data_IF_661549188826
#
_entry.id   IF_661549188826
#
_cell.length_a   1.000
_cell.length_b   1.000
_cell.length_c   1.000
_cell.angle_alpha   90.00
_cell.angle_beta   90.00
_cell.angle_gamma   90.00
#
_symmetry.space_group_name_H-M   'P 1'
#
loop_
_entity.id
_entity.type
_entity.pdbx_description
1 polymer ?
#
# COMPACT_ATOMS: atom_id res chain seq x y z
N UNK A 1 -0.60 15.68 -6.60
CA UNK A 1 -0.49 14.20 -6.13
C UNK A 1 0.58 14.13 -6.57
N UNK A 2 1.70 14.04 -7.36
CA UNK A 2 3.16 13.37 -7.61
C UNK A 2 3.50 13.43 -6.67
N UNK A 3 4.06 14.43 -5.63
CA UNK A 3 5.22 14.53 -4.73
C UNK A 3 5.37 14.06 -3.72
N UNK A 4 3.96 13.22 -3.18
CA UNK A 4 3.75 12.62 -1.63
C UNK A 4 4.26 10.76 -1.52
N UNK A 5 3.82 10.71 -2.74
CA UNK A 5 4.79 8.86 -3.13
C UNK A 5 6.26 9.10 -2.99
N UNK A 6 7.39 10.02 -3.83
CA UNK A 6 8.44 9.88 -3.83
C UNK A 6 8.42 10.21 -2.46
N UNK A 7 7.81 12.01 -1.60
CA UNK A 7 7.96 12.10 -0.39
C UNK A 7 8.50 10.99 0.31
N UNK A 8 7.59 10.34 0.69
CA UNK A 8 7.17 9.23 1.66
C UNK A 8 8.57 8.25 2.04
N UNK A 9 8.68 8.13 1.04
CA UNK A 9 10.59 6.74 0.55
C UNK A 9 11.57 8.16 1.47
N UNK A 10 11.14 9.17 1.16
CA UNK A 10 12.40 10.14 2.22
C UNK A 10 12.15 10.29 3.48
N UNK A 11 10.88 10.78 4.30
CA UNK A 11 10.83 10.88 5.31
C UNK A 11 10.21 9.69 6.06
N UNK A 12 10.39 8.77 5.45
CA UNK A 12 10.01 6.92 6.30
C UNK A 12 12.14 6.58 6.49
N UNK A 13 13.30 7.70 6.08
CA UNK A 13 14.51 7.58 6.74
C UNK A 13 14.42 8.49 7.71
N UNK A 14 13.61 9.22 8.34
CA UNK A 14 13.66 9.91 9.40
C UNK A 14 12.31 9.69 10.66
N UNK A 15 12.44 8.73 11.42
CA UNK A 15 11.50 8.38 11.91
C UNK A 15 10.87 9.39 12.94
N UNK A 16 11.83 10.45 13.62
CA UNK A 16 11.29 11.75 13.90
C UNK A 16 9.81 12.14 13.29
N UNK A 17 10.42 12.53 12.26
CA UNK A 17 9.13 13.54 11.23
C UNK A 17 8.21 12.59 10.73
N UNK A 18 8.62 11.05 10.73
CA UNK A 18 7.10 10.50 10.15
C UNK A 18 6.36 10.09 11.49
N UNK A 19 6.65 10.10 12.70
CA UNK A 19 5.86 10.15 14.19
C UNK A 19 5.09 11.85 13.53
N UNK A 20 5.70 12.57 13.92
CA UNK A 20 4.86 13.74 13.37
C UNK A 20 4.21 14.31 12.65
N UNK A 21 4.57 13.34 11.20
CA UNK A 21 3.50 13.46 10.22
C UNK A 21 2.08 12.68 10.97
N UNK A 22 2.68 11.44 11.60
CA UNK A 22 1.31 10.42 11.61
C UNK A 22 0.44 11.21 13.30
N UNK A 23 0.69 12.17 13.89
CA UNK A 23 0.44 13.03 14.84
C UNK A 23 -0.34 13.86 14.19
N UNK A 24 -0.35 14.45 12.57
CA UNK A 24 -0.95 15.50 12.21
C UNK A 24 -2.32 14.79 11.52
N UNK A 25 -1.94 13.29 10.72
CA UNK A 25 -2.58 12.49 10.08
C UNK A 25 -3.94 11.73 11.06
N UNK A 26 -3.39 11.48 12.53
CA UNK A 26 -4.09 10.65 13.12
C UNK A 26 -5.42 12.54 14.04
N UNK A 27 -4.87 13.26 14.10
CA UNK A 27 -5.73 14.86 14.83
C UNK A 27 -6.44 14.81 12.98
N UNK A 28 -6.20 14.89 12.14
CA UNK A 28 -6.82 14.83 10.96
C UNK A 28 -8.18 13.95 10.66
N UNK A 29 -7.81 12.72 11.39
CA UNK A 29 -8.70 11.47 11.37
C UNK A 29 -9.81 11.44 12.57
N UNK A 30 -9.07 12.47 13.24
CA UNK A 30 -10.22 12.46 14.71
C UNK A 30 -11.48 13.85 14.22
N UNK A 31 -10.89 14.47 13.35
CA UNK A 31 -11.73 16.01 13.13
C UNK A 31 -12.35 15.38 12.07
N UNK A 32 -12.10 14.88 11.02
CA UNK A 32 -13.16 14.23 10.24
C UNK A 32 -14.02 13.57 10.76
N UNK A 33 -13.78 12.03 11.81
CA UNK A 33 -14.82 11.58 12.84
C UNK A 33 -15.89 12.34 13.37
N UNK A 34 -15.67 13.55 13.48
CA UNK A 34 -16.38 14.74 14.80
C UNK A 34 -17.02 15.75 13.40
N UNK A 35 -16.40 15.85 12.21
CA UNK A 35 -17.03 16.71 11.11
C UNK A 35 -18.52 16.29 10.75
N UNK A 36 -19.30 17.27 10.17
CA UNK A 36 -20.44 16.78 9.43
C UNK A 36 -20.11 15.71 8.33
N UNK A 37 -20.99 14.45 7.91
CA UNK A 37 -20.85 13.74 6.93
C UNK A 37 -21.14 14.62 5.70
N UNK A 38 -19.86 14.15 4.74
CA UNK A 38 -20.58 15.33 3.31
C UNK A 38 -20.16 14.10 2.08
N UNK A 39 -20.31 14.91 0.55
CA UNK A 39 -19.60 13.77 -0.30
C UNK A 39 -18.55 13.41 -0.44
N UNK A 40 -17.30 13.72 0.40
CA UNK A 40 -16.28 13.49 0.27
C UNK A 40 -15.73 12.69 1.03
N UNK A 41 -16.12 12.58 2.48
CA UNK A 41 -15.96 11.74 3.96
C UNK A 41 -15.30 10.53 3.20
N UNK A 42 -15.98 9.89 2.91
CA UNK A 42 -15.61 8.52 2.55
C UNK A 42 -14.06 8.28 1.45
N UNK A 43 -13.61 9.03 0.83
CA UNK A 43 -12.26 9.67 -0.28
C UNK A 43 -11.48 9.95 1.28
N UNK A 44 -11.81 11.35 1.95
CA UNK A 44 -10.81 11.97 2.89
C UNK A 44 -10.59 10.46 4.00
N UNK A 45 -11.67 9.90 3.82
CA UNK A 45 -11.28 9.06 5.19
C UNK A 45 -10.39 7.71 4.53
N UNK A 46 -10.33 7.73 3.54
CA UNK A 46 -9.63 6.51 2.82
C UNK A 46 -8.04 7.01 2.60
N UNK A 47 -7.97 8.19 2.12
CA UNK A 47 -6.97 9.15 2.05
C UNK A 47 -6.49 8.88 3.02
N UNK A 48 -6.58 9.65 4.44
CA UNK A 48 -6.12 9.58 5.69
C UNK A 48 -5.29 8.22 6.38
N UNK A 49 -6.42 6.95 6.00
CA UNK A 49 -5.96 5.86 6.51
C UNK A 49 -4.94 5.43 5.04
N UNK A 50 -4.96 5.26 3.98
CA UNK A 50 -3.49 5.19 3.07
C UNK A 50 -2.08 6.26 3.86
N UNK A 51 -2.37 7.53 4.17
CA UNK A 51 -1.07 7.59 4.63
C UNK A 51 -0.82 7.56 5.93
N UNK A 52 -1.91 7.45 6.78
CA UNK A 52 -1.49 6.85 8.10
C UNK A 52 -0.94 5.24 7.71
N UNK A 53 -1.17 4.10 6.85
CA UNK A 53 -0.62 3.36 6.69
C UNK A 53 0.81 3.01 6.34
N UNK A 54 1.07 4.16 5.23
CA UNK A 54 1.99 4.32 4.97
C UNK A 54 3.39 4.81 5.89
N UNK A 55 2.95 5.95 7.12
CA UNK A 55 3.49 5.81 8.17
C UNK A 55 3.93 5.51 9.00
N UNK A 56 2.88 4.72 9.51
CA UNK A 56 3.10 3.01 10.67
C UNK A 56 4.25 2.10 9.68
N UNK A 57 4.44 1.91 8.55
CA UNK A 57 4.75 0.82 7.53
C UNK A 57 6.39 1.34 7.80
N UNK A 58 6.46 2.73 7.53
CA UNK A 58 7.99 3.22 8.19
C UNK A 58 8.48 3.09 9.35
N UNK A 59 7.77 3.35 10.39
CA UNK A 59 8.02 3.09 11.79
C UNK A 59 7.88 1.56 12.42
N UNK A 60 7.70 0.64 11.62
CA UNK A 60 7.64 -0.84 11.54
C UNK A 60 6.64 -1.41 12.23
N UNK A 61 5.59 -0.48 12.53
CA UNK A 61 4.07 -0.94 12.91
C UNK A 61 3.26 -1.55 11.76
N UNK A 62 3.76 -2.99 11.22
CA UNK A 62 3.55 -3.19 9.86
C UNK A 62 1.73 -3.92 10.43
N UNK A 63 1.33 -4.00 11.20
CA UNK A 63 0.42 -4.78 11.79
C UNK A 63 -0.85 -3.66 11.41
N UNK A 64 -0.52 -2.44 12.03
CA UNK A 64 -1.79 -1.64 11.92
C UNK A 64 -1.18 -1.01 10.65
N UNK A 65 -0.58 -1.13 9.78
CA UNK A 65 0.04 -0.24 8.84
C UNK A 65 -1.67 -1.34 7.62
N UNK A 66 -1.30 -2.89 7.48
CA UNK A 66 -2.01 -3.43 7.23
C UNK A 66 -3.27 -3.51 7.27
N UNK A 67 -4.32 -3.05 8.42
CA UNK A 67 -5.21 -2.77 8.86
C UNK A 67 -6.00 -1.52 8.17
N UNK A 68 -4.72 -0.73 8.17
CA UNK A 68 -5.33 1.05 7.44
C UNK A 68 -5.12 0.39 5.92
N UNK A 69 -4.10 -0.32 5.50
CA UNK A 69 -4.42 -0.42 3.78
C UNK A 69 -5.68 -1.27 3.46
N UNK A 70 -6.15 -2.25 4.66
CA UNK A 70 -7.44 -3.31 4.47
C UNK A 70 -8.71 -2.58 3.93
N UNK A 71 -8.39 -1.42 4.96
CA UNK A 71 -9.79 -0.41 5.21
C UNK A 71 -10.34 -0.06 3.96
N UNK A 72 -9.51 0.20 2.86
CA UNK A 72 -9.99 0.81 2.07
C UNK A 72 -10.87 0.60 1.00
N UNK A 73 -10.25 -0.67 0.68
CA UNK A 73 -11.07 -1.49 -0.22
C UNK A 73 -12.04 -2.28 -0.05
N UNK A 74 -12.16 -2.52 1.61
CA UNK A 74 -13.44 -2.49 2.00
C UNK A 74 -14.87 -1.43 1.87
N UNK A 75 -14.17 -0.48 1.76
CA UNK A 75 -15.16 1.35 1.42
C UNK A 75 -14.98 1.53 0.09
N UNK A 76 -14.73 0.71 -1.16
CA UNK A 76 -14.50 0.95 -2.15
C UNK A 76 -15.99 1.67 -2.66
N UNK A 77 -16.91 1.19 -2.43
CA UNK A 77 -18.31 1.83 -3.12
C UNK A 77 -18.55 2.55 -2.61
N UNK A 78 -18.26 3.20 -1.78
CA UNK A 78 -18.44 4.92 -0.59
C UNK A 78 -17.40 5.70 -1.36
N UNK A 79 -16.38 5.07 -2.42
CA UNK A 79 -15.20 6.52 -2.59
C UNK A 79 -15.75 6.46 -4.18
N UNK A 80 -15.90 7.73 -4.09
CA UNK A 80 -16.85 8.54 -5.54
C UNK A 80 -15.43 9.39 -6.36
N UNK A 81 -14.18 9.80 -6.03
CA UNK A 81 -13.57 10.64 -6.70
C UNK A 81 -12.07 10.39 -6.85
N UNK A 82 -11.47 9.74 -5.81
CA UNK A 82 -10.42 9.12 -5.59
C UNK A 82 -9.74 7.94 -5.78
N UNK A 83 -10.72 7.20 -7.11
CA UNK A 83 -10.28 5.92 -7.56
C UNK A 83 -8.77 5.25 -7.53
N UNK A 84 -7.87 6.34 -7.38
CA UNK A 84 -6.31 6.16 -6.89
C UNK A 84 -6.22 5.18 -5.72
N UNK A 85 -7.16 4.97 -5.16
CA UNK A 85 -6.78 4.88 -3.52
C UNK A 85 -6.64 3.50 -3.88
N UNK A 86 -7.74 2.76 -3.85
CA UNK A 86 -7.63 1.44 -3.95
C UNK A 86 -6.48 0.75 -4.40
N UNK A 87 -6.43 1.09 -5.78
CA UNK A 87 -5.16 0.39 -6.12
C UNK A 87 -4.02 0.96 -5.69
N UNK A 88 -3.48 1.54 -4.78
CA UNK A 88 -2.32 1.78 -4.44
C UNK A 88 -2.11 1.12 -2.66
N UNK A 89 -3.47 1.11 -2.01
CA UNK A 89 -3.67 0.44 -1.13
C UNK A 89 -3.37 -1.08 -0.69
N UNK A 90 -3.79 -1.97 -2.57
CA UNK A 90 -3.73 -2.62 -2.58
C UNK A 90 -2.18 -3.15 -2.68
N UNK A 91 -1.52 -2.16 -3.55
CA UNK A 91 -0.14 -2.49 -4.00
C UNK A 91 0.76 -2.20 -2.96
N UNK A 92 0.47 -1.11 -1.96
CA UNK A 92 1.36 -1.49 -0.65
C UNK A 92 0.80 -2.74 0.74
N UNK A 93 -0.49 -3.31 0.39
CA UNK A 93 -0.62 -4.38 0.97
C UNK A 93 0.31 -5.31 0.80
N UNK A 94 0.55 -5.62 -0.74
CA UNK A 94 1.22 -6.59 -1.34
C UNK A 94 2.78 -6.72 -0.68
N UNK A 95 3.29 -5.20 -1.00
CA UNK A 95 4.58 -4.66 -0.67
C UNK A 95 4.69 -5.29 0.83
N UNK A 96 3.83 -5.64 1.83
CA UNK A 96 4.06 -5.81 3.40
C UNK A 96 3.67 -6.98 3.39
N UNK A 97 3.22 -7.88 2.43
CA UNK A 97 3.24 -9.29 2.59
C UNK A 97 4.71 -9.65 2.06
N UNK A 98 5.33 -9.65 0.81
CA UNK A 98 6.18 -9.70 0.41
C UNK A 98 7.67 -9.53 1.47
N UNK A 99 7.27 -8.74 2.18
CA UNK A 99 7.77 -8.43 3.45
C UNK A 99 8.67 -9.47 4.15
N UNK A 100 6.62 -10.29 4.17
CA UNK A 100 6.90 -11.42 5.03
C UNK A 100 6.88 -12.85 5.23
N UNK A 101 7.32 -12.53 3.67
CA UNK A 101 7.74 -14.21 2.78
C UNK A 101 6.43 -14.27 2.44
N UNK A 102 5.14 -13.92 2.29
CA UNK A 102 3.45 -14.13 1.66
C UNK A 102 3.44 -13.65 0.33
N UNK A 103 4.32 -14.59 -0.75
CA UNK A 103 4.99 -13.90 -2.16
C UNK A 103 3.33 -14.02 -2.81
N UNK A 104 2.66 -15.03 -2.68
CA UNK A 104 1.59 -15.58 -3.51
C UNK A 104 0.12 -14.97 -3.29
N UNK A 105 0.25 -14.43 -1.87
CA UNK A 105 -0.69 -13.46 -1.59
C UNK A 105 -0.90 -12.33 -1.97
N UNK A 106 0.52 -11.98 -1.82
CA UNK A 106 1.14 -10.52 -2.96
C UNK A 106 0.54 -10.49 -4.00
N UNK A 107 1.00 -11.58 -4.82
CA UNK A 107 0.87 -11.68 -6.30
C UNK A 107 -0.53 -11.39 -6.54
N UNK A 108 -1.82 -11.95 -5.94
CA UNK A 108 -3.28 -12.11 -6.34
C UNK A 108 -3.80 -10.54 -5.60
N UNK A 109 -3.18 -9.99 -4.58
CA UNK A 109 -3.16 -8.45 -4.60
C UNK A 109 -2.86 -7.58 -5.73
N UNK A 110 -1.56 -7.60 -6.25
CA UNK A 110 -1.22 -6.74 -7.65
C UNK A 110 -2.06 -7.63 -8.69
N UNK A 111 -2.47 -8.96 -9.00
CA UNK A 111 -3.28 -8.84 -10.15
C UNK A 111 -4.78 -8.32 -9.99
N UNK A 112 -5.05 -8.07 -8.68
CA UNK A 112 -6.63 -7.41 -8.78
C UNK A 112 -6.49 -6.22 -8.94
N UNK A 113 -5.16 -5.15 -8.29
CA UNK A 113 -5.18 -3.87 -8.24
C UNK A 113 -5.09 -3.20 -9.87
N UNK A 114 -4.26 -4.75 -10.50
CA UNK A 114 -4.05 -4.17 -12.02
C UNK A 114 -5.59 -4.42 -13.04
N UNK A 115 -6.20 -5.16 -13.00
CA UNK A 115 -7.15 -6.08 -13.57
C UNK A 115 -8.35 -4.99 -13.43
N UNK A 116 -8.58 -4.35 -12.09
CA UNK A 116 -9.74 -4.63 -11.91
C UNK A 116 -10.23 -2.92 -11.62
N UNK A 117 -9.20 -2.01 -11.61
CA UNK A 117 -8.92 -0.16 -11.40
C UNK A 117 -8.43 -0.14 -12.64
N UNK A 118 -9.39 1.02 -13.26
CA UNK A 118 -8.44 1.51 -14.30
C UNK A 118 -9.10 3.18 -14.78
N UNK A 119 -8.21 4.04 -15.62
CA UNK A 119 -9.02 4.85 -15.19
C UNK A 119 -8.81 6.29 -14.62
N UNK A 120 -7.76 6.01 -13.94
CA UNK A 120 -7.45 6.94 -12.73
C UNK A 120 -6.37 7.84 -12.52
N UNK A 121 -5.93 8.61 -11.73
CA UNK A 121 -5.09 9.59 -12.07
C UNK A 121 -3.99 8.99 -11.75
N UNK A 122 -2.74 8.97 -12.45
CA UNK A 122 -1.35 8.51 -12.39
C UNK A 122 -1.60 6.88 -12.33
N UNK A 123 -2.19 6.38 -12.90
CA UNK A 123 -2.44 4.99 -13.19
C UNK A 123 -1.44 4.24 -13.95
N UNK A 124 -0.63 4.71 -15.18
CA UNK A 124 0.63 4.70 -15.60
C UNK A 124 1.54 4.25 -13.97
N UNK A 125 1.77 5.03 -13.55
CA UNK A 125 2.90 5.40 -12.69
C UNK A 125 2.49 3.91 -11.44
N UNK A 126 1.59 3.75 -11.28
CA UNK A 126 0.76 2.87 -10.15
C UNK A 126 0.94 1.56 -10.54
N UNK A 127 0.82 1.24 -11.91
CA UNK A 127 1.01 -0.07 -12.94
C UNK A 127 2.50 -0.29 -13.20
N UNK A 128 3.61 0.66 -12.72
CA UNK A 128 5.10 0.60 -13.00
C UNK A 128 5.48 -0.18 -12.22
N UNK A 129 5.23 0.50 -10.80
CA UNK A 129 5.30 -0.35 -9.71
C UNK A 129 4.88 -1.47 -9.15
N UNK A 130 3.83 -1.96 -9.41
CA UNK A 130 2.33 -2.91 -9.48
C UNK A 130 3.69 -4.08 -10.17
N UNK A 131 4.21 -3.71 -11.58
CA UNK A 131 5.10 -4.48 -12.35
C UNK A 131 6.70 -4.90 -12.01
N UNK A 132 6.79 -4.00 -11.19
CA UNK A 132 8.28 -4.32 -10.53
C UNK A 132 7.94 -5.51 -9.48
N UNK A 133 6.82 -4.89 -8.94
CA UNK A 133 6.57 -5.71 -7.46
C UNK A 133 6.45 -6.83 -7.66
N UNK A 134 5.34 -7.45 -8.67
CA UNK A 134 5.05 -8.50 -9.55
C UNK A 134 6.31 -9.50 -10.01
N UNK A 135 6.97 -8.96 -10.49
CA UNK A 135 8.13 -9.21 -10.80
C UNK A 135 9.48 -9.81 -9.70
N UNK A 136 9.18 -9.19 -8.98
CA UNK A 136 10.18 -9.18 -7.66
C UNK A 136 9.64 -10.24 -6.93
N UNK A 137 7.91 -10.65 -6.74
CA UNK A 137 7.85 -11.32 -5.77
C UNK A 137 7.96 -12.82 -6.46
N UNK A 138 7.64 -12.59 -8.01
CA UNK A 138 8.34 -14.08 -8.83
C UNK A 138 9.37 -14.69 -8.58
N UNK A 139 10.50 -13.85 -8.85
CA UNK A 139 11.90 -14.32 -8.56
C UNK A 139 12.29 -14.94 -7.09
N UNK A 140 11.57 -14.32 -5.97
CA UNK A 140 11.69 -14.56 -4.82
C UNK A 140 10.89 -15.95 -4.02
N UNK A 141 10.19 -16.50 -5.22
CA UNK A 141 9.83 -17.80 -4.89
C UNK A 141 10.66 -18.96 -5.89
N UNK A 142 11.49 -18.57 -6.87
CA UNK A 142 12.13 -19.55 -7.59
C UNK A 142 13.66 -19.47 -7.15
N UNK A 143 13.95 -18.96 -6.47
CA UNK A 143 15.04 -19.03 -5.65
C UNK A 143 14.87 -19.60 -4.27
N UNK A 144 13.40 -19.98 -4.19
CA UNK A 144 13.61 -21.24 -2.93
C UNK A 144 13.52 -22.85 -3.56
N UNK A 145 13.34 -22.51 -4.95
CA UNK A 145 12.69 -23.94 -5.39
C UNK A 145 14.57 -24.21 -6.17
N UNK A 146 15.15 -23.35 -6.10
CA UNK A 146 16.51 -23.64 -6.46
C UNK A 146 17.56 -24.26 -6.19
N UNK A 147 17.04 -24.62 -4.63
CA UNK A 147 17.87 -25.34 -3.65
C UNK A 147 17.97 -26.69 -3.52
N UNK A 148 17.47 -27.39 -4.54
CA UNK A 148 17.79 -28.98 -4.00
C UNK A 148 17.87 -29.14 -5.34
N UNK A 149 19.25 -29.07 -5.92
CA UNK A 149 20.36 -29.83 -6.86
C UNK A 149 21.52 -29.92 -7.04
N UNK A 150 21.85 -30.41 -5.68
CA UNK A 150 23.39 -30.57 -5.97
C UNK A 150 23.75 -31.81 -6.69
N UNK A 151 24.73 -31.28 -7.61
CA UNK A 151 25.31 -32.41 -8.82
C UNK A 151 26.04 -33.30 -8.13
N UNK A 152 25.82 -34.80 -7.15
CA UNK A 152 26.25 -35.58 -6.91
C UNK A 152 27.49 -35.85 -8.14
N UNK A 153 28.40 -35.38 -8.04
CA UNK A 153 29.65 -35.43 -9.28
C UNK A 153 29.96 -36.94 -8.70
N UNK A 154 30.54 -37.52 -9.30
CA UNK A 154 31.01 -39.09 -9.78
C UNK A 154 31.42 -39.94 -8.47
#
# INVERSE_FOLDING_TARGET
MMYIWNGYAVIGKQPELTDGILEVITKAEEMLAKGPENEYSADDACLLKLLKGLCLKYLGRLQEAEENFRSIPANEKKIKYDHYLIPNALLELALLFMEQGRNEEAIKLLDTAKLNYKNYSMESRTHFRIQAATLQAKSSGDNGNRSVVSPVSL
#
